data_IF_133953670900
#
_entry.id   IF_133953670900
#
_cell.length_a   1.000
_cell.length_b   1.000
_cell.length_c   1.000
_cell.angle_alpha   90.00
_cell.angle_beta   90.00
_cell.angle_gamma   90.00
#
_symmetry.space_group_name_H-M   'P 1'
#
loop_
_entity.id
_entity.type
_entity.pdbx_description
1 polymer ?
#
# COMPACT_ATOMS: atom_id res chain seq x y z
N UNK A 1 -6.70 16.74 14.61
CA UNK A 1 -5.37 16.62 13.07
C UNK A 1 -5.37 15.61 12.66
N UNK A 2 -5.73 14.70 11.44
CA UNK A 2 -5.46 13.58 11.11
C UNK A 2 -3.96 14.10 10.30
N UNK A 3 -2.98 14.15 10.48
CA UNK A 3 -1.64 14.23 9.39
C UNK A 3 -1.41 12.58 8.98
N UNK A 4 -1.29 12.41 7.95
CA UNK A 4 -1.08 11.66 7.10
C UNK A 4 -1.53 9.90 7.51
N UNK A 5 -3.06 10.07 7.55
CA UNK A 5 -3.34 8.62 8.68
C UNK A 5 -4.09 7.53 7.52
N UNK A 6 -3.74 6.63 7.90
CA UNK A 6 -4.07 5.27 7.06
C UNK A 6 -5.76 4.68 7.44
N UNK A 7 -6.07 4.21 7.16
CA UNK A 7 -7.50 2.87 7.61
C UNK A 7 -6.54 1.84 7.71
N UNK A 8 -6.76 1.22 9.56
CA UNK A 8 -6.14 0.29 9.53
C UNK A 8 -7.63 -1.13 9.68
N UNK A 9 -9.02 -0.35 10.62
CA UNK A 9 -9.81 -1.17 10.06
C UNK A 9 -10.80 -0.80 11.11
N UNK A 10 -11.84 -0.82 12.16
CA UNK A 10 -12.74 -0.40 12.60
C UNK A 10 -12.41 -1.61 14.40
N UNK A 11 -12.52 -0.54 15.23
CA UNK A 11 -12.68 -1.07 16.47
C UNK A 11 -13.59 -1.06 17.23
N UNK A 12 -14.10 -2.11 17.27
CA UNK A 12 -15.28 -2.37 18.36
C UNK A 12 -15.16 -2.95 19.68
N UNK A 13 -15.75 -1.64 20.57
CA UNK A 13 -15.73 -2.16 22.17
C UNK A 13 -16.70 -2.14 22.42
N UNK A 14 -17.15 -3.53 23.71
CA UNK A 14 -18.06 -3.08 24.32
C UNK A 14 -17.70 -3.32 25.59
N UNK A 15 -18.39 -2.14 26.44
CA UNK A 15 -18.39 -2.31 27.84
C UNK A 15 -19.13 -3.72 28.55
N UNK A 16 -18.55 -4.03 29.78
CA UNK A 16 -18.73 -5.14 30.54
C UNK A 16 -19.98 -4.67 31.45
N UNK A 17 -20.69 -5.89 31.77
CA UNK A 17 -22.19 -5.48 32.14
C UNK A 17 -22.27 -4.92 33.44
N UNK A 18 -21.20 -4.46 34.23
CA UNK A 18 -20.90 -3.92 35.57
C UNK A 18 -20.62 -2.41 35.42
N UNK A 19 -20.22 -2.25 34.06
CA UNK A 19 -19.93 -0.26 33.60
C UNK A 19 -21.48 -0.03 33.37
N UNK A 20 -21.45 0.93 34.43
CA UNK A 20 -22.82 1.50 34.55
C UNK A 20 -23.22 3.06 33.60
N UNK A 21 -22.71 2.59 32.45
CA UNK A 21 -22.76 3.61 31.22
C UNK A 21 -21.90 3.20 29.90
N UNK A 22 -21.59 4.22 29.59
CA UNK A 22 -21.24 3.73 27.26
C UNK A 22 -20.02 4.21 27.70
N UNK A 23 -19.19 3.26 26.95
CA UNK A 23 -17.63 3.38 27.27
C UNK A 23 -16.91 4.83 27.13
N UNK A 24 -16.00 5.03 27.96
CA UNK A 24 -15.38 6.77 28.08
C UNK A 24 -14.57 6.79 26.76
N UNK A 25 -15.32 7.57 25.94
CA UNK A 25 -14.43 8.11 24.75
C UNK A 25 -13.07 8.30 24.77
N UNK A 26 -12.14 9.02 25.60
CA UNK A 26 -10.75 9.16 25.95
C UNK A 26 -10.15 7.95 26.00
N UNK A 27 -11.12 6.88 26.87
CA UNK A 27 -10.75 5.51 26.68
C UNK A 27 -10.03 4.57 25.72
N UNK A 28 -11.29 5.24 25.21
CA UNK A 28 -11.65 4.23 23.89
C UNK A 28 -10.70 4.76 22.71
N UNK A 29 -10.29 6.19 22.57
CA UNK A 29 -9.66 6.76 21.89
C UNK A 29 -7.83 6.26 21.61
N UNK A 30 -7.51 6.41 23.57
CA UNK A 30 -6.40 5.64 24.10
C UNK A 30 -6.28 4.36 23.68
N UNK A 31 -7.09 3.35 23.50
CA UNK A 31 -7.18 1.81 23.30
C UNK A 31 -6.84 1.97 21.44
N UNK A 32 -7.46 2.48 20.95
CA UNK A 32 -7.61 2.51 19.34
C UNK A 32 -6.69 3.23 18.47
N UNK A 33 -5.71 4.27 19.50
CA UNK A 33 -4.30 4.76 19.20
C UNK A 33 -3.50 3.47 19.39
N UNK A 34 -3.42 3.04 20.47
CA UNK A 34 -2.05 2.08 20.79
C UNK A 34 -2.52 0.65 19.85
N UNK A 35 -3.88 0.33 20.12
CA UNK A 35 -3.70 -0.70 19.21
C UNK A 35 -3.34 -0.64 17.64
N UNK A 36 -3.70 0.53 16.86
CA UNK A 36 -3.42 1.01 15.81
C UNK A 36 -1.56 0.86 15.71
N UNK A 37 -0.98 1.39 16.56
CA UNK A 37 0.53 1.92 16.83
C UNK A 37 0.78 0.60 16.74
N UNK A 38 0.66 -0.19 17.39
CA UNK A 38 1.30 -1.87 17.83
C UNK A 38 0.64 -2.92 16.32
N UNK A 39 -0.11 -2.73 15.40
CA UNK A 39 -0.55 -3.14 14.29
C UNK A 39 0.45 -2.96 13.47
N UNK A 40 0.60 -1.52 13.67
CA UNK A 40 1.35 -1.10 12.35
C UNK A 40 2.97 -1.22 12.57
N UNK A 41 3.55 -0.92 14.18
CA UNK A 41 4.86 -1.34 13.79
C UNK A 41 4.83 -3.28 13.96
N UNK A 42 4.21 -4.09 14.18
CA UNK A 42 4.39 -5.64 14.41
C UNK A 42 4.09 -5.82 12.70
N UNK A 43 3.33 -5.43 11.67
CA UNK A 43 3.12 -5.90 10.69
C UNK A 43 4.27 -5.95 9.41
N UNK A 44 5.05 -4.99 9.92
CA UNK A 44 6.45 -5.09 8.99
C UNK A 44 7.61 -6.91 9.80
N UNK A 45 7.08 -7.56 10.80
CA UNK A 45 8.15 -8.14 11.67
C UNK A 45 7.55 -9.49 11.59
N UNK A 46 6.08 -9.45 11.69
CA UNK A 46 5.20 -10.55 11.57
C UNK A 46 4.41 -10.54 10.31
N UNK A 47 4.05 -12.24 10.40
CA UNK A 47 3.10 -12.59 9.07
C UNK A 47 1.81 -12.56 9.58
N UNK A 48 1.72 -12.94 10.73
CA UNK A 48 0.20 -12.49 11.65
C UNK A 48 -0.79 -11.79 10.77
N UNK A 49 -0.36 -10.72 10.53
CA UNK A 49 -1.49 -9.65 9.77
C UNK A 49 -1.72 -9.90 8.45
N UNK A 50 -1.09 -10.20 7.30
CA UNK A 50 -0.49 -11.10 6.32
C UNK A 50 -1.81 -11.81 6.47
N UNK A 51 -1.34 -12.95 7.32
CA UNK A 51 -2.38 -14.02 7.05
C UNK A 51 -4.41 -13.89 7.45
N UNK A 52 -4.27 -13.10 9.07
CA UNK A 52 -5.54 -12.52 9.11
C UNK A 52 -5.95 -11.74 8.65
N UNK A 53 -5.87 -11.16 7.34
CA UNK A 53 -5.86 -10.07 6.18
C UNK A 53 -6.11 -10.63 4.77
N UNK A 54 -6.15 -11.60 5.05
CA UNK A 54 -6.53 -12.08 3.37
C UNK A 54 -7.41 -13.65 3.80
N UNK A 55 -8.02 -14.26 2.54
CA UNK A 55 -8.90 -15.60 2.24
C UNK A 55 -8.31 -16.67 2.14
N UNK A 56 -7.32 -16.08 1.15
CA UNK A 56 -6.40 -17.68 0.62
C UNK A 56 -4.95 -16.92 0.20
N UNK A 57 -3.81 -18.14 -0.01
CA UNK A 57 -2.99 -17.76 0.11
C UNK A 57 -3.13 -16.80 -1.27
N UNK A 58 -1.72 -16.07 -1.50
CA UNK A 58 -0.77 -15.34 -2.61
C UNK A 58 -0.23 -15.79 -3.68
N UNK A 59 -0.21 -15.80 -5.32
CA UNK A 59 0.57 -16.21 -5.50
C UNK A 59 2.24 -15.67 -5.93
N UNK A 60 3.45 -15.76 -5.86
CA UNK A 60 4.64 -15.34 -5.84
C UNK A 60 4.60 -14.29 -6.50
N UNK A 61 4.38 -13.88 -7.78
CA UNK A 61 4.19 -12.41 -8.32
C UNK A 61 3.08 -10.75 -7.46
N UNK A 62 2.15 -11.84 -6.83
CA UNK A 62 1.46 -11.07 -5.94
C UNK A 62 1.80 -11.13 -4.78
N UNK A 63 2.26 -11.55 -4.41
CA UNK A 63 3.57 -11.12 -3.11
C UNK A 63 3.64 -10.13 -3.30
N UNK A 64 4.94 -10.07 -4.16
CA UNK A 64 5.53 -8.93 -4.30
C UNK A 64 5.18 -7.94 -5.01
N UNK A 65 4.26 -7.78 -5.77
CA UNK A 65 3.56 -6.65 -6.35
C UNK A 65 2.96 -6.06 -4.91
N UNK A 66 2.25 -6.86 -4.02
CA UNK A 66 1.68 -6.55 -2.73
C UNK A 66 2.36 -5.70 -1.39
N UNK A 67 3.38 -6.64 -1.84
CA UNK A 67 4.65 -5.95 -0.50
C UNK A 67 5.04 -4.37 -1.00
N UNK A 68 5.18 -4.18 -2.45
CA UNK A 68 5.27 -2.96 -2.87
C UNK A 68 4.60 -1.86 -2.90
N UNK A 69 3.52 -2.29 -2.36
CA UNK A 69 2.18 -0.99 -2.70
C UNK A 69 1.89 -0.27 -1.63
N UNK A 70 2.16 0.97 -1.40
CA UNK A 70 1.64 2.21 -0.81
C UNK A 70 0.68 1.51 0.34
N UNK A 71 0.36 2.37 1.29
CA UNK A 71 -0.88 2.49 2.02
C UNK A 71 -2.18 2.39 1.38
N UNK A 72 -2.97 1.56 1.20
CA UNK A 72 -4.25 1.93 0.13
C UNK A 72 -5.00 2.87 0.76
N UNK A 73 -5.45 3.39 1.95
CA UNK A 73 -5.73 4.66 2.13
C UNK A 73 -4.88 6.22 2.70
N UNK A 74 -4.81 7.45 2.38
CA UNK A 74 -3.84 8.46 3.33
C UNK A 74 -5.32 9.73 3.46
N UNK A 75 -4.84 10.34 4.29
CA UNK A 75 -5.65 11.75 4.33
C UNK A 75 -5.02 12.55 5.01
N UNK A 76 -4.45 13.71 4.72
CA UNK A 76 -4.44 14.87 5.01
C UNK A 76 -5.25 16.14 5.09
N UNK A 77 -5.26 17.53 5.74
CA UNK A 77 -5.71 18.51 5.38
C UNK A 77 -6.09 18.80 3.89
N UNK A 78 -4.97 18.37 3.21
CA UNK A 78 -5.12 18.81 1.41
C UNK A 78 -5.74 18.17 0.85
N UNK A 79 -5.40 16.60 0.99
CA UNK A 79 -5.90 15.58 0.06
C UNK A 79 -6.25 14.26 0.88
N UNK A 80 -6.98 13.35 0.60
CA UNK A 80 -7.69 12.15 1.21
C UNK A 80 -7.20 11.32 -0.38
N UNK A 81 -6.59 10.16 -0.38
CA UNK A 81 -6.69 8.86 -1.78
C UNK A 81 -7.51 7.78 -0.82
N UNK A 82 -7.93 7.42 -1.78
CA UNK A 82 -8.52 5.66 -1.15
C UNK A 82 -8.34 4.53 -2.51
N UNK A 83 -7.58 3.76 -2.50
CA UNK A 83 -7.56 2.87 -3.49
C UNK A 83 -7.81 1.65 -3.18
N UNK A 84 -8.72 0.96 -3.63
CA UNK A 84 -9.47 -0.45 -4.01
C UNK A 84 -8.43 -1.15 -5.15
N UNK A 85 -7.80 -2.17 -4.64
CA UNK A 85 -6.89 -3.57 -5.74
C UNK A 85 -7.75 -4.52 -5.04
N UNK A 86 -8.52 -4.99 -5.85
CA UNK A 86 -8.87 -6.74 -5.85
C UNK A 86 -7.62 -7.29 -5.54
N UNK A 87 -7.92 -8.02 -4.13
CA UNK A 87 -6.96 -9.03 -3.86
C UNK A 87 -6.72 -10.20 -4.97
N UNK A 88 -5.87 -9.95 -5.78
CA UNK A 88 -6.02 -10.87 -7.11
C UNK A 88 -4.48 -11.76 -6.71
N UNK A 89 -4.76 -13.16 -6.10
CA UNK A 89 -4.04 -13.64 -5.21
C UNK A 89 -3.90 -14.76 -6.06
N UNK A 90 -3.64 -14.74 -7.01
CA UNK A 90 -3.37 -15.53 -8.64
C UNK A 90 -2.90 -14.62 -9.77
N UNK A 91 -3.01 -13.45 -10.19
CA UNK A 91 -2.81 -12.51 -11.03
C UNK A 91 -2.49 -11.26 -10.60
N UNK A 92 -0.90 -11.08 -10.99
CA UNK A 92 -0.89 -9.79 -10.54
C UNK A 92 -0.61 -8.50 -12.30
N UNK A 93 -0.06 -7.29 -12.23
CA UNK A 93 -0.68 -6.71 -13.19
C UNK A 93 -1.03 -4.88 -12.80
N UNK A 94 -2.06 -5.14 -12.19
CA UNK A 94 -2.49 -3.81 -11.29
C UNK A 94 -1.70 -3.55 -10.52
N UNK A 95 -0.84 -1.54 -10.90
CA UNK A 95 -0.13 -1.18 -9.40
C UNK A 95 -0.15 0.04 -9.51
N UNK A 96 -0.33 0.82 -8.12
CA UNK A 96 -0.30 2.10 -7.93
C UNK A 96 0.82 2.27 -7.03
N UNK A 97 0.87 3.51 -6.78
CA UNK A 97 2.12 3.81 -6.43
C UNK A 97 1.92 5.55 -5.77
N UNK A 98 1.70 6.17 -5.10
CA UNK A 98 2.02 7.74 -4.58
C UNK A 98 2.72 7.96 -3.31
N UNK A 99 2.72 9.13 -3.13
CA UNK A 99 3.76 10.16 -2.27
C UNK A 99 3.40 11.33 -2.52
N UNK A 100 3.60 12.12 -0.82
CA UNK A 100 2.82 13.07 -0.34
C UNK A 100 4.21 13.48 -0.25
N UNK A 101 4.55 14.98 -0.77
CA UNK A 101 6.06 15.37 -0.90
C UNK A 101 5.84 17.15 -0.35
N UNK A 102 5.51 17.51 0.40
CA UNK A 102 5.21 19.12 0.95
C UNK A 102 3.84 19.38 0.15
N UNK A 103 3.81 19.91 -0.82
CA UNK A 103 2.25 20.65 -1.79
C UNK A 103 2.43 19.53 -2.83
N UNK A 104 3.02 18.95 -2.49
CA UNK A 104 2.77 17.44 -4.02
C UNK A 104 2.55 16.64 -3.89
N UNK A 105 1.41 15.82 -4.45
CA UNK A 105 1.43 14.65 -4.78
C UNK A 105 1.58 14.18 -6.12
N UNK A 106 2.34 13.19 -5.73
CA UNK A 106 3.03 12.17 -6.80
C UNK A 106 2.10 10.92 -6.87
N UNK A 107 1.34 10.88 -7.72
CA UNK A 107 0.05 9.55 -8.25
C UNK A 107 0.75 8.99 -8.98
N UNK A 108 0.80 7.30 -9.39
CA UNK A 108 1.05 6.95 -10.75
C UNK A 108 0.66 5.55 -10.73
N UNK A 109 -0.02 5.25 -12.10
CA UNK A 109 -1.07 3.99 -12.06
C UNK A 109 -0.60 2.95 -12.81
N UNK A 110 -0.14 1.73 -13.11
CA UNK A 110 0.66 0.74 -14.13
C UNK A 110 -0.93 -0.30 -14.21
N UNK A 111 -0.37 -0.24 -15.17
CA UNK A 111 -1.53 -1.86 -15.87
C UNK A 111 0.00 -2.74 -16.26
N UNK A 112 0.28 -3.63 -16.59
CA UNK A 112 1.32 -4.75 -16.56
C UNK A 112 0.30 -5.54 -17.64
N UNK A 113 0.51 -4.80 -19.09
CA UNK A 113 -0.61 -6.29 -19.58
C UNK A 113 0.08 -7.71 -19.44
N UNK A 114 -1.03 -8.59 -19.43
CA UNK A 114 -0.54 -10.27 -19.19
C UNK A 114 -1.53 -10.06 -17.38
N UNK A 115 -1.21 -11.41 -17.62
CA UNK A 115 -1.58 -11.81 -15.89
C UNK A 115 -0.72 -13.15 -15.77
N UNK A 116 0.45 -13.04 -15.69
CA UNK A 116 1.41 -14.33 -15.35
C UNK A 116 2.62 -13.85 -14.44
N UNK A 117 3.16 -14.41 -14.45
CA UNK A 117 4.56 -13.71 -13.37
C UNK A 117 5.20 -12.68 -13.89
N UNK A 118 5.67 -12.55 -15.54
CA UNK A 118 5.85 -11.44 -16.03
C UNK A 118 5.47 -9.82 -15.57
N UNK A 119 4.30 -10.01 -15.69
CA UNK A 119 3.26 -8.78 -15.64
C UNK A 119 3.30 -8.51 -13.89
N UNK A 120 3.35 -9.43 -12.86
CA UNK A 120 4.00 -8.75 -11.67
C UNK A 120 5.33 -8.51 -11.37
N UNK A 121 6.36 -8.48 -12.00
CA UNK A 121 7.59 -8.16 -12.10
C UNK A 121 8.21 -6.97 -13.22
N UNK A 122 7.05 -6.94 -14.04
CA UNK A 122 6.83 -5.78 -14.80
C UNK A 122 6.07 -4.45 -14.05
N UNK A 123 5.05 -4.74 -12.83
CA UNK A 123 4.50 -3.91 -12.29
C UNK A 123 5.33 -3.22 -11.57
N UNK A 124 5.99 -4.39 -10.33
CA UNK A 124 7.11 -4.48 -9.60
C UNK A 124 8.23 -3.45 -10.19
N UNK A 125 8.90 -3.63 -11.33
CA UNK A 125 9.83 -2.80 -11.80
C UNK A 125 9.56 -1.23 -11.92
N UNK A 126 8.29 -1.24 -12.76
CA UNK A 126 7.85 0.21 -13.24
C UNK A 126 7.90 0.90 -11.69
N UNK A 127 6.71 0.63 -10.56
CA UNK A 127 6.82 1.02 -9.19
C UNK A 127 8.03 1.09 -8.69
N UNK A 128 9.19 0.50 -8.39
CA UNK A 128 10.68 0.45 -8.23
C UNK A 128 11.32 1.54 -8.90
N UNK A 129 11.17 1.70 -9.85
CA UNK A 129 11.77 2.52 -10.88
C UNK A 129 11.23 4.02 -11.35
N UNK A 130 9.91 4.13 -11.21
CA UNK A 130 9.30 5.57 -10.64
C UNK A 130 9.45 6.07 -9.13
N UNK A 131 9.42 4.84 -8.03
CA UNK A 131 9.45 5.73 -6.63
C UNK A 131 11.54 6.16 -6.79
N UNK A 132 12.30 5.13 -7.46
CA UNK A 132 13.68 6.04 -7.82
C UNK A 132 13.89 6.94 -8.30
N UNK A 133 13.10 7.34 -9.72
CA UNK A 133 13.07 8.76 -9.93
C UNK A 133 12.58 9.52 -9.42
N UNK A 134 11.57 9.62 -8.71
CA UNK A 134 10.59 10.76 -7.57
C UNK A 134 11.68 11.40 -7.23
N UNK A 135 12.49 10.44 -6.23
CA UNK A 135 13.58 10.25 -5.20
C UNK A 135 14.50 11.44 -5.36
N UNK A 136 15.38 11.31 -7.38
CA UNK A 136 15.85 11.86 -7.53
C UNK A 136 15.27 13.19 -8.18
N UNK A 137 14.25 13.56 -7.99
CA UNK A 137 13.78 14.96 -8.18
C UNK A 137 13.23 14.81 -9.74
N UNK A 138 13.04 13.81 -10.86
CA UNK A 138 12.86 13.51 -12.24
C UNK A 138 11.48 13.54 -12.26
N UNK A 139 11.23 14.55 -13.40
CA UNK A 139 9.80 14.57 -13.94
C UNK A 139 9.02 13.91 -14.79
N UNK A 140 7.90 13.85 -14.68
CA UNK A 140 7.11 12.44 -14.99
C UNK A 140 7.65 12.23 -16.22
N UNK A 141 7.88 13.01 -17.53
CA UNK A 141 9.00 12.48 -18.48
C UNK A 141 9.99 11.54 -19.03
N UNK A 142 10.83 11.64 -17.63
CA UNK A 142 12.10 11.62 -17.39
C UNK A 142 11.66 10.07 -16.37
N UNK A 143 10.92 9.80 -15.68
CA UNK A 143 10.64 8.64 -14.76
C UNK A 143 9.66 7.66 -16.54
N UNK A 144 8.99 8.08 -16.93
CA UNK A 144 8.60 7.45 -17.99
C UNK A 144 9.73 6.90 -19.28
N UNK A 145 10.67 7.31 -19.59
CA UNK A 145 11.47 6.99 -20.30
C UNK A 145 12.37 6.14 -19.55
N UNK A 146 12.30 6.63 -18.39
CA UNK A 146 13.35 5.49 -17.23
C UNK A 146 12.94 3.73 -17.17
N UNK A 147 11.41 4.16 -16.88
CA UNK A 147 10.59 2.61 -16.93
C UNK A 147 10.69 1.91 -18.18
N UNK A 148 10.50 2.95 -19.52
CA UNK A 148 10.56 1.86 -20.26
C UNK A 148 11.90 1.54 -20.69
N UNK A 149 13.62 2.25 -20.47
CA UNK A 149 14.62 1.72 -20.58
C UNK A 149 14.64 0.65 -19.85
N UNK A 150 14.26 0.18 -18.71
CA UNK A 150 14.06 -0.53 -17.56
C UNK A 150 13.51 -2.00 -17.59
N UNK A 151 12.39 -1.50 -18.30
CA UNK A 151 11.53 -2.68 -18.65
C UNK A 151 12.87 -3.35 -19.86
N UNK A 152 12.76 -2.50 -21.13
CA UNK A 152 13.20 -2.80 -22.05
C UNK A 152 14.88 -3.58 -21.76
N UNK A 153 15.33 -2.95 -21.10
CA UNK A 153 16.89 -4.18 -20.21
C UNK A 153 16.16 -5.70 -19.74
N UNK A 154 15.20 -5.28 -18.81
CA UNK A 154 14.43 -6.73 -18.28
C UNK A 154 14.23 -7.56 -18.96
N UNK A 155 13.49 -6.88 -20.39
CA UNK A 155 12.99 -8.06 -21.52
C UNK A 155 14.01 -8.84 -22.56
N UNK A 156 15.30 -7.74 -22.47
CA UNK A 156 16.36 -8.30 -23.19
C UNK A 156 17.76 -9.14 -22.67
N UNK A 157 18.08 -8.99 -21.25
CA UNK A 157 18.66 -9.98 -20.22
C UNK A 157 17.73 -11.38 -20.18
N UNK A 158 16.72 -11.58 -20.83
CA UNK A 158 16.09 -13.37 -20.77
C UNK A 158 15.51 -14.04 -22.10
N UNK A 159 16.67 -13.25 -23.44
CA UNK A 159 17.04 -13.77 -24.19
C UNK A 159 18.37 -14.70 -24.23
#
# INVERSE_FOLDING_TARGET
MRDGTQRLGVLQVESGPDSGGQADEDVVRALASTAGLLLVSERVHSDSHARLTRTRPMGVPVELQWSMTPPRTFADQRVTISAFMEPAYQVAGDAFEYAVAGDTLHLAVFDAMGHDASAGLTAALSMATCRSHRRAGATIPEASAAIENTLGAHQRGRR
#
